data_IF_804037110495
#
_entry.id   IF_804037110495
#
_cell.length_a   1.000
_cell.length_b   1.000
_cell.length_c   1.000
_cell.angle_alpha   90.00
_cell.angle_beta   90.00
_cell.angle_gamma   90.00
#
_symmetry.space_group_name_H-M   'P 1'
#
loop_
_entity.id
_entity.type
_entity.pdbx_description
1 polymer ?
#
# COMPACT_ATOMS: atom_id res chain seq x y z
N UNK A 1 -12.75 6.39 8.82
CA UNK A 1 -10.84 7.23 8.72
C UNK A 1 -10.89 8.34 8.10
N UNK A 2 -10.39 9.24 8.86
CA UNK A 2 -10.31 10.83 8.79
C UNK A 2 -8.55 10.57 7.96
N UNK A 3 -8.31 12.23 7.77
CA UNK A 3 -7.20 12.62 7.28
C UNK A 3 -6.18 12.70 8.72
N UNK A 4 -4.95 12.18 8.56
CA UNK A 4 -3.52 12.80 9.71
C UNK A 4 -2.75 13.67 9.17
N UNK A 5 -2.56 14.83 9.34
CA UNK A 5 -1.68 15.78 9.08
C UNK A 5 -0.39 15.58 10.03
N UNK A 6 0.62 16.10 9.41
CA UNK A 6 1.74 16.42 10.28
C UNK A 6 2.57 17.56 10.07
N UNK A 7 2.48 18.59 10.75
CA UNK A 7 3.13 19.64 10.41
C UNK A 7 4.99 19.26 10.41
N UNK A 8 5.37 20.48 9.93
CA UNK A 8 7.22 20.06 9.53
C UNK A 8 7.64 18.91 9.23
N UNK A 9 6.87 17.80 8.26
CA UNK A 9 7.51 16.50 7.64
C UNK A 9 7.63 16.67 6.55
N UNK A 10 8.51 16.19 5.61
CA UNK A 10 8.09 16.46 4.24
C UNK A 10 7.96 14.96 3.82
N UNK A 11 7.45 14.61 2.63
CA UNK A 11 6.77 13.66 1.83
C UNK A 11 7.72 12.34 2.17
N UNK A 12 8.64 12.46 2.13
CA UNK A 12 9.81 11.37 2.19
C UNK A 12 9.77 10.46 3.63
N UNK A 13 10.05 12.17 4.12
CA UNK A 13 9.94 11.28 5.80
C UNK A 13 8.09 10.81 6.30
N UNK A 14 7.28 11.61 5.66
CA UNK A 14 6.01 10.71 5.67
C UNK A 14 5.81 9.16 5.46
N UNK A 15 6.65 9.24 4.01
CA UNK A 15 6.59 7.61 3.35
C UNK A 15 7.55 6.70 4.34
N UNK A 16 8.67 7.37 4.90
CA UNK A 16 9.73 6.18 5.34
C UNK A 16 9.01 5.92 6.72
N UNK A 17 8.15 7.44 7.62
CA UNK A 17 7.32 6.74 8.83
C UNK A 17 6.31 5.48 8.49
N UNK A 18 5.48 5.73 7.34
CA UNK A 18 4.78 4.72 6.96
C UNK A 18 4.65 3.53 6.41
N UNK A 19 6.07 3.35 6.58
CA UNK A 19 6.34 1.63 5.46
C UNK A 19 7.40 1.29 6.72
N UNK A 20 7.70 2.04 7.84
CA UNK A 20 8.86 1.33 9.25
C UNK A 20 8.38 0.41 9.47
N UNK A 21 9.21 -0.28 9.32
CA UNK A 21 8.40 -1.98 9.77
C UNK A 21 8.48 -2.00 11.66
N UNK A 22 7.53 -2.54 12.48
CA UNK A 22 7.23 -2.76 13.80
C UNK A 22 6.84 -3.96 14.25
N UNK A 23 7.30 -3.73 15.35
CA UNK A 23 7.18 -5.01 16.53
C UNK A 23 6.08 -4.35 17.76
N UNK A 24 5.02 -5.51 18.22
CA UNK A 24 4.55 -5.18 19.00
C UNK A 24 4.38 -6.38 19.86
N UNK A 25 4.82 -6.46 20.81
CA UNK A 25 4.84 -7.72 22.22
C UNK A 25 3.20 -7.86 22.92
N UNK A 26 2.54 -8.75 22.61
CA UNK A 26 1.29 -9.18 23.03
C UNK A 26 1.42 -10.60 23.92
N UNK A 27 1.17 -9.90 25.52
CA UNK A 27 1.98 -11.09 26.16
C UNK A 27 2.49 -12.22 25.93
N UNK A 28 2.69 -13.34 25.60
CA UNK A 28 3.86 -14.43 25.26
C UNK A 28 4.45 -13.59 23.72
N UNK A 29 3.19 -13.38 22.71
CA UNK A 29 3.17 -13.04 21.38
C UNK A 29 3.84 -11.90 20.68
N UNK A 30 4.84 -11.91 20.27
CA UNK A 30 5.61 -10.93 19.57
C UNK A 30 4.93 -10.79 17.96
N UNK A 31 4.07 -9.61 17.46
CA UNK A 31 3.87 -9.46 16.14
C UNK A 31 4.53 -8.46 15.80
N UNK A 32 5.18 -9.05 14.45
CA UNK A 32 6.03 -8.48 13.79
C UNK A 32 5.60 -8.14 12.68
N UNK A 33 5.66 -6.79 12.20
CA UNK A 33 4.81 -6.58 10.50
C UNK A 33 5.74 -5.67 9.89
N UNK A 34 6.35 -6.05 9.11
CA UNK A 34 7.27 -5.87 7.80
C UNK A 34 6.97 -5.29 6.46
N UNK A 35 7.06 -4.06 5.97
CA UNK A 35 7.02 -3.36 4.57
C UNK A 35 8.15 -4.45 3.69
N UNK A 36 7.24 -4.96 2.86
CA UNK A 36 8.15 -6.08 1.46
C UNK A 36 8.28 -5.27 0.51
N UNK A 37 7.87 -4.16 0.25
CA UNK A 37 7.62 -3.03 -0.99
C UNK A 37 7.03 -2.20 -0.92
N UNK A 38 7.30 -0.99 -1.19
CA UNK A 38 6.30 0.46 -1.22
C UNK A 38 6.49 0.81 -2.19
N UNK A 39 5.49 2.16 -3.11
CA UNK A 39 6.01 2.56 -4.05
C UNK A 39 4.93 4.15 -3.70
N UNK A 40 4.88 5.23 -3.87
CA UNK A 40 4.28 5.96 -4.15
C UNK A 40 4.44 6.59 -5.44
N UNK A 41 2.60 6.79 -5.86
CA UNK A 41 2.30 7.47 -7.33
C UNK A 41 1.70 8.37 -7.27
N UNK A 42 1.98 9.43 -8.01
CA UNK A 42 1.40 10.73 -7.60
C UNK A 42 2.47 12.43 -8.36
N UNK A 43 1.85 13.03 -7.61
CA UNK A 43 2.51 14.36 -7.74
C UNK A 43 3.26 14.85 -6.75
N UNK A 44 3.99 16.21 -6.97
CA UNK A 44 4.55 16.66 -5.58
C UNK A 44 3.76 16.56 -4.36
N UNK A 45 2.51 17.03 -4.60
CA UNK A 45 1.68 17.18 -3.46
C UNK A 45 0.30 16.76 -3.06
N UNK A 46 0.64 15.83 -3.76
CA UNK A 46 -0.54 14.48 -3.62
C UNK A 46 -0.37 13.41 -4.68
N UNK A 47 -0.67 11.89 -3.68
CA UNK A 47 -0.80 10.70 -4.35
C UNK A 47 -1.46 9.44 -3.43
N UNK A 48 -0.88 8.64 -3.74
CA UNK A 48 -1.26 7.01 -3.37
C UNK A 48 0.34 6.68 -3.02
N UNK A 49 0.58 6.36 -1.71
CA UNK A 49 1.77 5.29 -1.13
C UNK A 49 0.73 3.93 -0.84
N UNK A 50 1.31 2.86 -2.14
CA UNK A 50 0.90 1.38 -2.16
C UNK A 50 2.25 0.89 -1.30
N UNK A 51 1.74 -0.13 -0.51
CA UNK A 51 2.52 -0.96 0.12
C UNK A 51 2.61 -2.27 0.15
N UNK A 52 2.90 -3.51 0.68
CA UNK A 52 2.93 -4.55 0.77
C UNK A 52 3.28 -4.87 2.03
N UNK A 53 2.54 -5.55 3.09
CA UNK A 53 3.14 -5.51 4.13
C UNK A 53 2.97 -7.66 4.47
N UNK A 54 3.93 -7.61 5.00
CA UNK A 54 3.51 -8.92 6.21
C UNK A 54 3.58 -9.28 7.33
N UNK A 55 2.97 -9.57 7.95
CA UNK A 55 2.57 -9.82 9.65
C UNK A 55 2.96 -11.72 10.01
N UNK A 56 4.08 -11.59 10.58
CA UNK A 56 3.93 -13.09 11.58
C UNK A 56 3.68 -12.76 13.32
N UNK A 57 3.61 -13.99 13.38
CA UNK A 57 3.03 -13.74 15.02
C UNK A 57 3.86 -15.26 15.81
N UNK A 58 4.99 -14.77 16.44
CA UNK A 58 6.05 -15.44 17.24
C UNK A 58 5.90 -15.66 18.56
N UNK A 59 5.83 -17.12 18.99
CA UNK A 59 5.74 -17.12 20.50
C UNK A 59 6.80 -17.96 20.34
N UNK A 60 7.68 -17.93 21.84
CA UNK A 60 9.01 -18.88 21.84
C UNK A 60 9.76 -19.16 21.22
N UNK A 61 10.06 -18.16 19.55
CA UNK A 61 10.76 -18.27 18.76
C UNK A 61 9.93 -18.87 17.71
N UNK A 62 9.08 -19.46 17.91
CA UNK A 62 8.57 -20.17 16.51
C UNK A 62 7.51 -19.61 15.92
N UNK A 63 6.43 -19.59 14.62
CA UNK A 63 5.53 -18.74 13.95
C UNK A 63 4.13 -19.46 14.55
N UNK A 64 3.29 -19.06 15.46
CA UNK A 64 2.35 -19.74 16.03
C UNK A 64 1.25 -19.38 15.04
N UNK A 65 1.19 -18.84 14.13
CA UNK A 65 0.62 -18.19 13.50
C UNK A 65 0.34 -18.94 11.30
N UNK A 66 -0.28 -18.70 10.67
CA UNK A 66 0.16 -18.38 9.14
C UNK A 66 0.42 -16.83 9.20
N UNK A 67 1.66 -16.91 7.98
CA UNK A 67 2.30 -15.74 7.86
C UNK A 67 0.83 -14.91 7.41
N UNK A 68 0.67 -13.67 7.47
CA UNK A 68 -0.58 -12.70 7.08
C UNK A 68 0.59 -11.99 5.64
N UNK A 69 -0.24 -11.56 5.00
CA UNK A 69 0.23 -10.26 3.66
C UNK A 69 -0.77 -9.65 3.48
N UNK A 70 -0.62 -8.43 2.94
CA UNK A 70 -2.19 -7.60 2.67
C UNK A 70 -0.98 -6.77 1.82
N UNK A 71 -2.13 -5.66 1.54
CA UNK A 71 -1.73 -4.62 0.03
C UNK A 71 -2.17 -3.33 0.78
N UNK A 72 -1.39 -2.06 1.30
CA UNK A 72 -2.37 -0.78 1.93
C UNK A 72 -2.24 -0.14 0.81
N UNK A 73 -3.39 0.90 1.15
CA UNK A 73 -3.53 1.68 0.23
C UNK A 73 -3.47 3.18 1.08
N UNK A 74 -2.07 4.41 0.70
CA UNK A 74 -2.13 5.47 1.93
C UNK A 74 -2.30 6.52 0.75
N UNK A 75 -3.01 7.12 0.78
CA UNK A 75 -3.50 8.90 0.36
C UNK A 75 -2.43 9.44 0.93
N UNK A 76 -1.80 10.18 0.52
CA UNK A 76 -0.70 11.49 0.72
C UNK A 76 -1.29 12.76 0.47
N UNK A 77 -1.40 13.90 0.75
CA UNK A 77 -1.75 14.79 0.57
C UNK A 77 -0.94 16.13 1.23
N UNK A 78 -0.28 17.34 0.83
CA UNK A 78 -0.20 18.60 1.34
C UNK A 78 -1.07 19.49 0.85
N UNK A 79 -1.28 19.83 2.61
CA UNK A 79 -1.86 21.41 2.77
C UNK A 79 -1.05 22.17 3.37
N UNK A 80 -1.34 23.40 2.92
CA UNK A 80 -0.50 24.54 3.30
C UNK A 80 -0.80 25.50 4.81
N UNK A 81 -1.61 24.96 5.41
CA UNK A 81 -2.26 24.68 6.64
C UNK A 81 -1.45 24.14 7.70
N UNK A 82 -1.05 22.74 7.23
CA UNK A 82 -1.20 21.36 7.90
C UNK A 82 0.14 20.41 7.62
N UNK A 83 1.00 20.90 6.76
CA UNK A 83 1.72 20.08 5.83
C UNK A 83 1.44 18.89 5.06
N UNK A 84 1.95 17.87 5.25
CA UNK A 84 1.92 16.60 4.76
C UNK A 84 1.03 15.64 5.61
N UNK A 85 -0.72 15.34 5.29
CA UNK A 85 -1.12 14.34 5.38
C UNK A 85 -1.20 12.64 4.91
N UNK A 86 -1.38 12.10 5.80
CA UNK A 86 -2.02 11.11 5.19
C UNK A 86 -3.55 10.48 5.41
N UNK A 87 -3.85 9.15 4.96
CA UNK A 87 -5.13 8.70 4.94
C UNK A 87 -5.24 7.41 4.29
N UNK A 88 -5.13 6.46 5.45
CA UNK A 88 -5.70 4.85 5.27
C UNK A 88 -6.57 4.64 4.42
N UNK A 89 -6.60 3.68 3.32
CA UNK A 89 -7.60 3.56 2.95
C UNK A 89 -7.80 1.89 2.71
N UNK A 90 -8.97 1.23 3.17
CA UNK A 90 -9.00 -0.10 2.59
C UNK A 90 -9.98 -0.66 1.22
N UNK A 91 -9.32 -1.79 0.89
CA UNK A 91 -9.80 -2.15 -0.14
C UNK A 91 -11.03 -2.09 -0.57
N UNK A 92 -12.24 -1.76 0.17
CA UNK A 92 -13.40 -1.32 0.13
C UNK A 92 -13.46 0.11 -0.32
N UNK A 93 -12.77 1.41 -0.01
CA UNK A 93 -13.12 2.55 -0.46
C UNK A 93 -12.98 3.07 -1.42
N UNK A 94 -13.93 3.70 -1.87
CA UNK A 94 -13.48 4.73 -2.85
C UNK A 94 -13.05 6.40 -2.27
N UNK A 95 -12.49 6.87 -3.30
CA UNK A 95 -12.21 6.63 -4.93
C UNK A 95 -10.97 5.10 -5.22
N UNK A 96 -11.63 4.84 -6.29
CA UNK A 96 -10.70 3.50 -6.38
C UNK A 96 -9.13 3.81 -6.95
N UNK A 97 -8.58 3.49 -6.33
CA UNK A 97 -6.92 3.64 -6.95
C UNK A 97 -6.66 2.67 -7.71
N UNK A 98 -6.67 2.34 -8.60
CA UNK A 98 -6.20 1.16 -9.69
C UNK A 98 -4.76 0.98 -10.07
N UNK A 99 -3.92 2.20 -9.71
CA UNK A 99 -2.50 2.62 -9.64
C UNK A 99 -1.58 1.51 -9.16
N UNK A 100 -2.13 0.61 -8.08
CA UNK A 100 -1.35 -0.45 -7.48
C UNK A 100 -0.07 -1.17 -8.54
N UNK A 101 1.05 -1.03 -8.54
CA UNK A 101 1.67 -1.87 -9.26
C UNK A 101 1.60 -3.52 -9.26
N UNK A 102 1.45 -4.21 -10.35
CA UNK A 102 0.88 -5.31 -10.80
C UNK A 102 2.05 -6.24 -9.88
N UNK A 103 3.18 -6.29 -9.91
CA UNK A 103 4.08 -6.94 -9.11
C UNK A 103 3.23 -7.30 -7.37
N UNK A 104 2.43 -6.02 -6.95
CA UNK A 104 2.27 -6.00 -5.75
C UNK A 104 0.89 -7.48 -5.66
N UNK A 105 0.24 -7.32 -6.74
CA UNK A 105 -0.96 -8.43 -6.54
C UNK A 105 0.31 -10.25 -6.56
N UNK A 106 1.12 -10.12 -7.01
CA UNK A 106 2.11 -11.13 -7.18
C UNK A 106 2.51 -11.86 -5.91
N UNK A 107 2.35 -10.82 -5.01
CA UNK A 107 3.54 -11.00 -3.81
C UNK A 107 2.27 -10.98 -2.55
N UNK A 108 0.98 -10.76 -3.18
CA UNK A 108 0.08 -11.01 -2.19
C UNK A 108 -0.78 -12.33 -2.88
N UNK A 109 -0.97 -13.57 -3.66
CA UNK A 109 -1.94 -14.06 -3.78
C UNK A 109 -3.36 -14.36 -3.13
N UNK A 110 -4.55 -14.32 -3.93
CA UNK A 110 -5.45 -14.12 -3.47
C UNK A 110 -5.91 -15.11 -2.68
N UNK A 111 -5.49 -16.50 -3.29
CA UNK A 111 -5.62 -17.89 -2.99
C UNK A 111 -5.15 -17.93 -1.70
N UNK A 112 -3.96 -17.64 -1.41
CA UNK A 112 -3.07 -17.58 -0.25
C UNK A 112 -3.44 -16.63 1.18
N UNK A 113 -3.27 -15.26 0.56
CA UNK A 113 -3.94 -13.91 1.90
C UNK A 113 -5.05 -13.60 1.69
N UNK A 114 -5.96 -13.55 0.46
CA UNK A 114 -7.32 -13.34 0.43
C UNK A 114 -7.30 -11.72 -0.16
N UNK A 115 -7.64 -10.83 0.33
CA UNK A 115 -8.49 -9.55 -0.04
C UNK A 115 -9.47 -9.39 -1.30
N UNK A 116 -9.51 -8.11 -1.54
CA UNK A 116 -10.78 -8.26 -2.74
C UNK A 116 -10.57 -8.50 -4.35
N UNK A 117 -11.31 -9.71 -4.46
CA UNK A 117 -11.25 -9.94 -5.74
C UNK A 117 -11.42 -9.22 -6.98
N UNK A 118 -12.58 -8.32 -6.91
CA UNK A 118 -13.31 -7.29 -7.43
C UNK A 118 -12.32 -5.92 -7.78
N UNK A 119 -11.53 -5.44 -7.03
CA UNK A 119 -10.44 -4.50 -6.87
C UNK A 119 -9.44 -4.72 -7.36
N UNK A 120 -8.92 -5.91 -7.94
CA UNK A 120 -7.75 -6.57 -7.96
C UNK A 120 -8.17 -7.15 -9.91
N UNK A 121 -9.17 -7.36 -9.70
CA UNK A 121 -9.54 -7.52 -11.29
C UNK A 121 -9.66 -6.04 -12.03
N UNK A 122 -10.18 -5.13 -11.24
CA UNK A 122 -10.07 -3.53 -12.10
C UNK A 122 -8.69 -3.24 -11.89
N UNK A 123 -7.92 -3.28 -10.84
CA UNK A 123 -6.00 -3.04 -11.16
C UNK A 123 -5.76 -3.67 -12.21
N UNK A 124 -5.79 -5.03 -12.51
CA UNK A 124 -5.70 -5.39 -14.17
C UNK A 124 -5.92 -4.82 -15.21
N UNK A 125 -7.12 -4.69 -15.17
CA UNK A 125 -7.26 -4.19 -16.17
C UNK A 125 -7.01 -2.94 -16.73
N UNK A 126 -7.01 -1.75 -15.24
CA UNK A 126 -6.20 -0.62 -15.71
C UNK A 126 -4.98 -0.55 -16.28
N UNK A 127 -4.07 -1.57 -15.62
CA UNK A 127 -3.11 -1.83 -16.51
C UNK A 127 -2.68 -2.38 -18.30
N UNK A 128 -4.12 -3.04 -18.35
CA UNK A 128 -3.77 -3.24 -19.38
C UNK A 128 -4.38 -2.42 -20.46
N UNK A 129 -5.54 -1.75 -20.01
CA UNK A 129 -6.00 -0.45 -20.55
C UNK A 129 -4.71 0.50 -21.04
N UNK A 130 -3.35 0.93 -19.95
CA UNK A 130 -2.50 1.71 -20.02
C UNK A 130 -1.37 1.01 -21.44
N UNK A 131 -1.45 0.02 -21.41
CA UNK A 131 -0.31 -0.60 -22.00
C UNK A 131 -0.76 -0.69 -23.43
N UNK A 132 -1.99 -1.06 -23.21
CA UNK A 132 -2.86 -0.84 -24.89
C UNK A 132 -2.96 0.83 -25.07
N UNK A 133 -2.45 1.72 -24.38
CA UNK A 133 -2.53 3.19 -25.22
C UNK A 133 -1.04 3.46 -25.09
N UNK A 134 -0.39 2.90 -24.66
CA UNK A 134 1.29 3.00 -24.61
C UNK A 134 1.52 2.36 -26.13
N UNK A 135 0.90 1.29 -26.39
CA UNK A 135 1.27 0.93 -27.97
C UNK A 135 0.78 1.82 -28.70
N UNK A 136 -0.68 1.80 -28.66
CA UNK A 136 -0.93 2.44 -29.97
C UNK A 136 -0.82 3.55 -30.29
N UNK A 137 -0.26 4.66 -28.82
CA UNK A 137 0.85 5.92 -29.34
C UNK A 137 2.12 5.63 -29.76
N UNK A 138 2.61 4.78 -29.35
CA UNK A 138 4.22 4.30 -30.07
C UNK A 138 3.74 3.59 -31.57
N UNK A 139 2.41 3.40 -31.95
CA UNK A 139 2.52 2.88 -33.97
C UNK A 139 2.26 4.16 -34.84
N UNK A 140 1.22 5.08 -33.65
CA UNK A 140 1.42 6.61 -34.57
C UNK A 140 2.88 7.29 -34.09
N UNK A 141 3.95 6.80 -33.96
CA UNK A 141 5.05 7.84 -34.00
C UNK A 141 6.15 6.88 -34.74
#
# INVERSE_FOLDING_TARGET
MGWLFREDITRKELIAERTESWERQSGETIVQSECLAHCFRGCGFSGVLWAVWERRFIKDGEDTEPTQRWITCDLIQYRRDAGFGYKDMDESMGPYYYSCPMKYLNMVPIDRFGGNSGWREMVIDHHQRQREKRKSRAIIV
#
